data_IF_926891105591
#
_entry.id   IF_926891105591
#
_cell.length_a   1.000
_cell.length_b   1.000
_cell.length_c   1.000
_cell.angle_alpha   90.00
_cell.angle_beta   90.00
_cell.angle_gamma   90.00
#
_symmetry.space_group_name_H-M   'P 1'
#
loop_
_entity.id
_entity.type
_entity.pdbx_description
1 polymer ?
#
# COMPACT_ATOMS: atom_id res chain seq x y z
N UNK A 1 -0.83 22.01 -24.27
CA UNK A 1 -2.11 20.68 -23.72
C UNK A 1 -3.36 21.32 -24.37
N UNK A 2 -4.10 19.56 -24.93
CA UNK A 2 -5.64 20.05 -25.63
C UNK A 2 -6.01 20.54 -23.50
N UNK A 3 -7.21 21.48 -24.17
CA UNK A 3 -7.88 21.40 -23.00
C UNK A 3 -8.69 20.19 -22.43
N UNK A 4 -8.20 19.73 -21.37
CA UNK A 4 -8.89 18.43 -20.99
C UNK A 4 -10.32 18.95 -20.57
N UNK A 5 -11.37 17.84 -21.37
CA UNK A 5 -12.63 18.08 -20.81
C UNK A 5 -12.65 18.11 -19.42
N UNK A 6 -13.64 19.03 -18.87
CA UNK A 6 -13.75 18.89 -17.30
C UNK A 6 -14.89 17.59 -16.94
N UNK A 7 -15.61 17.41 -17.97
CA UNK A 7 -16.19 16.56 -17.71
C UNK A 7 -15.66 14.67 -17.84
N UNK A 8 -14.39 14.98 -18.53
CA UNK A 8 -13.74 13.17 -18.01
C UNK A 8 -13.02 13.38 -17.39
N UNK A 9 -12.59 15.11 -16.62
CA UNK A 9 -11.22 14.94 -15.49
C UNK A 9 -12.49 14.65 -14.19
N UNK A 10 -13.47 15.09 -14.34
CA UNK A 10 -14.47 14.69 -13.26
C UNK A 10 -14.74 13.03 -12.90
N UNK A 11 -15.04 12.54 -14.37
CA UNK A 11 -15.12 11.07 -14.65
C UNK A 11 -13.81 10.13 -13.88
N UNK A 12 -12.71 10.76 -14.39
CA UNK A 12 -11.35 10.11 -13.79
C UNK A 12 -11.24 9.93 -12.47
N UNK A 13 -11.77 10.66 -11.73
CA UNK A 13 -11.31 11.53 -9.95
C UNK A 13 -12.74 10.57 -9.42
N UNK A 14 -13.76 10.44 -10.01
CA UNK A 14 -15.12 9.79 -9.66
C UNK A 14 -14.87 8.35 -9.33
N UNK A 15 -13.96 8.02 -10.51
CA UNK A 15 -13.80 6.22 -10.92
C UNK A 15 -12.71 6.07 -9.85
N UNK A 16 -12.06 5.99 -9.96
CA UNK A 16 -10.28 6.05 -9.69
C UNK A 16 -10.39 6.39 -7.66
N UNK A 17 -11.44 7.57 -7.51
CA UNK A 17 -11.48 7.18 -5.35
C UNK A 17 -12.50 6.29 -5.48
N UNK A 18 -13.75 5.90 -6.68
CA UNK A 18 -14.24 4.88 -5.90
C UNK A 18 -13.88 3.16 -5.93
N UNK A 19 -12.72 2.86 -7.05
CA UNK A 19 -12.03 1.44 -7.43
C UNK A 19 -11.13 1.65 -6.12
N UNK A 20 -10.67 3.10 -5.48
CA UNK A 20 -9.30 2.51 -4.85
C UNK A 20 -9.74 2.29 -3.51
N UNK A 21 -11.17 3.26 -2.94
CA UNK A 21 -12.07 2.99 -2.09
C UNK A 21 -12.70 1.32 -1.55
N UNK A 22 -13.10 0.76 -3.00
CA UNK A 22 -13.38 -0.53 -2.85
C UNK A 22 -12.01 -1.36 -2.60
N UNK A 23 -10.92 -1.03 -3.21
CA UNK A 23 -10.07 -1.85 -2.61
C UNK A 23 -9.20 -1.85 -1.05
N UNK A 24 -9.38 -0.57 -0.95
CA UNK A 24 -9.30 -0.35 0.39
C UNK A 24 -9.81 -1.57 1.53
N UNK A 25 -11.05 -1.35 1.32
CA UNK A 25 -12.54 -2.29 2.55
C UNK A 25 -12.52 -3.62 1.50
N UNK A 26 -11.69 -3.80 0.26
CA UNK A 26 -12.08 -5.29 0.22
C UNK A 26 -11.17 -6.49 1.37
N UNK A 27 -10.02 -6.06 2.11
CA UNK A 27 -9.33 -6.73 2.70
C UNK A 27 -10.45 -6.91 4.31
N UNK A 28 -11.21 -5.96 4.48
CA UNK A 28 -11.73 -5.72 5.49
C UNK A 28 -13.21 -6.65 5.79
N UNK A 29 -14.12 -6.80 4.26
CA UNK A 29 -14.94 -7.00 3.76
C UNK A 29 -14.66 -8.41 3.90
N UNK A 30 -13.57 -8.93 3.01
CA UNK A 30 -13.23 -10.33 2.90
C UNK A 30 -13.27 -11.01 4.08
N UNK A 31 -12.09 -10.38 5.16
CA UNK A 31 -11.95 -11.14 6.58
C UNK A 31 -13.42 -11.40 7.26
N UNK A 32 -14.54 -9.96 7.26
CA UNK A 32 -15.51 -10.45 8.03
C UNK A 32 -16.50 -11.17 7.70
N UNK A 33 -16.76 -11.51 6.07
CA UNK A 33 -16.96 -13.24 5.69
C UNK A 33 -16.46 -14.24 6.27
N UNK A 34 -15.14 -14.33 5.89
CA UNK A 34 -14.47 -15.42 6.32
C UNK A 34 -14.35 -15.99 8.28
N UNK A 35 -14.34 -14.43 8.87
CA UNK A 35 -14.89 -14.66 10.41
C UNK A 35 -15.88 -15.00 10.97
N UNK A 36 -16.69 -14.60 9.81
CA UNK A 36 -18.73 -14.69 10.70
C UNK A 36 -18.58 -16.57 9.88
N UNK A 37 -18.44 -16.77 8.94
CA UNK A 37 -18.88 -18.47 8.51
C UNK A 37 -18.34 -19.06 8.85
N UNK A 38 -16.47 -19.19 8.65
CA UNK A 38 -15.62 -20.23 8.68
C UNK A 38 -15.29 -19.96 10.36
N UNK A 39 -15.16 -18.93 10.54
CA UNK A 39 -14.66 -18.60 12.72
C UNK A 39 -13.09 -17.89 12.54
N UNK A 40 -12.70 -17.24 13.79
CA UNK A 40 -11.22 -17.33 13.93
C UNK A 40 -10.26 -17.55 13.52
N UNK A 41 -9.95 -18.90 13.51
CA UNK A 41 -9.19 -19.84 13.18
C UNK A 41 -8.69 -19.20 11.18
N UNK A 42 -10.01 -19.72 10.77
CA UNK A 42 -9.70 -18.91 8.94
C UNK A 42 -9.40 -17.61 8.41
N UNK A 43 -9.97 -17.18 9.65
CA UNK A 43 -9.79 -15.75 9.71
C UNK A 43 -8.09 -15.04 10.39
N UNK A 44 -7.85 -16.09 10.30
CA UNK A 44 -6.01 -15.86 11.21
C UNK A 44 -5.17 -16.00 9.80
N UNK A 45 -6.00 -17.30 9.38
CA UNK A 45 -4.86 -17.86 8.01
C UNK A 45 -5.31 -16.92 6.81
N UNK A 46 -6.71 -16.05 6.85
CA UNK A 46 -6.81 -15.59 5.64
C UNK A 46 -5.84 -14.01 5.85
N UNK A 47 -6.26 -13.67 6.72
CA UNK A 47 -5.13 -12.25 7.43
C UNK A 47 -3.96 -12.49 6.96
N UNK A 48 -3.20 -13.42 7.56
CA UNK A 48 -1.73 -13.18 7.12
C UNK A 48 -1.88 -13.97 5.54
N UNK A 49 -2.47 -14.87 4.94
CA UNK A 49 -2.19 -15.17 3.86
C UNK A 49 -2.80 -13.69 2.24
N UNK A 50 -3.21 -12.65 3.41
CA UNK A 50 -3.88 -11.62 2.18
C UNK A 50 -2.88 -10.87 2.48
N UNK A 51 -2.02 -10.28 3.79
CA UNK A 51 -0.68 -9.57 3.86
C UNK A 51 0.66 -10.07 3.23
N UNK A 52 0.55 -11.06 3.44
CA UNK A 52 1.24 -12.08 1.93
C UNK A 52 1.26 -11.76 0.55
N UNK A 53 -0.10 -11.95 0.49
CA UNK A 53 -0.36 -11.63 -0.90
C UNK A 53 -0.06 -9.92 -1.54
N UNK A 54 -0.38 -9.17 -0.52
CA UNK A 54 0.03 -7.96 -0.32
C UNK A 54 1.74 -7.39 -0.98
N UNK A 55 2.51 -8.14 0.09
CA UNK A 55 4.02 -8.15 -0.19
C UNK A 55 4.09 -8.86 -1.31
N UNK A 56 4.05 -10.16 -2.27
CA UNK A 56 4.13 -10.66 -3.43
C UNK A 56 3.54 -9.36 -4.28
N UNK A 57 2.21 -8.86 -4.22
CA UNK A 57 1.99 -8.21 -4.87
C UNK A 57 2.59 -7.15 -5.75
N UNK A 58 3.47 -6.47 -5.09
CA UNK A 58 4.53 -5.35 -5.10
C UNK A 58 5.69 -6.27 -5.79
N UNK A 59 5.78 -7.24 -5.44
CA UNK A 59 6.70 -8.07 -7.30
C UNK A 59 6.15 -8.37 -7.79
N UNK A 60 4.85 -8.43 -8.23
CA UNK A 60 4.22 -8.98 -9.60
C UNK A 60 3.83 -7.45 -9.95
N UNK A 61 3.39 -6.44 -9.15
CA UNK A 61 3.31 -5.30 -10.07
C UNK A 61 4.69 -4.38 -10.32
N UNK A 62 6.00 -4.67 -9.72
CA UNK A 62 7.34 -4.29 -9.73
C UNK A 62 7.49 -2.12 -10.00
N UNK A 63 6.17 -2.38 -9.28
CA UNK A 63 6.21 -0.38 -9.60
C UNK A 63 6.48 0.03 -10.74
N UNK A 64 5.89 -0.56 -11.43
CA UNK A 64 5.78 -0.19 -13.35
C UNK A 64 4.88 0.92 -13.17
N UNK A 65 3.47 0.43 -12.78
CA UNK A 65 2.53 1.98 -13.42
C UNK A 65 3.07 2.95 -13.21
N UNK A 66 3.78 3.95 -11.78
CA UNK A 66 3.89 5.25 -12.03
C UNK A 66 4.94 5.85 -12.88
N UNK A 67 6.30 4.78 -13.41
CA UNK A 67 7.04 4.69 -14.55
C UNK A 67 6.16 4.84 -15.83
N UNK A 68 5.64 4.03 -16.04
CA UNK A 68 4.59 4.06 -17.25
C UNK A 68 3.50 5.08 -17.51
N UNK A 69 2.99 5.37 -16.52
CA UNK A 69 2.00 6.82 -16.49
C UNK A 69 2.33 7.83 -16.50
N UNK A 70 3.92 8.18 -16.60
CA UNK A 70 4.97 9.26 -16.75
C UNK A 70 5.67 9.23 -18.33
N UNK A 71 5.44 7.76 -18.69
CA UNK A 71 6.66 8.04 -20.59
C UNK A 71 5.24 8.36 -21.67
N UNK A 72 5.16 9.77 -21.43
CA UNK A 72 4.51 10.16 -22.34
C UNK A 72 4.92 10.37 -23.47
N UNK A 73 6.52 9.47 -23.77
CA UNK A 73 6.88 10.28 -25.20
C UNK A 73 7.36 8.64 -25.90
N UNK A 74 6.20 7.69 -24.80
CA UNK A 74 6.56 6.11 -25.49
C UNK A 74 7.62 5.32 -25.34
N UNK A 75 9.12 5.90 -24.55
CA UNK A 75 10.01 5.32 -24.82
C UNK A 75 10.15 3.91 -24.55
N UNK A 76 9.12 2.98 -23.97
CA UNK A 76 8.84 1.70 -24.34
C UNK A 76 7.25 1.27 -24.54
N UNK A 77 7.52 0.51 -25.99
CA UNK A 77 6.34 0.43 -26.32
C UNK A 77 4.75 -0.50 -24.85
N UNK A 78 3.85 -0.74 -25.44
CA UNK A 78 2.89 -1.34 -24.41
C UNK A 78 3.46 -2.82 -24.43
N UNK A 79 3.80 -3.18 -25.75
CA UNK A 79 4.21 -5.03 -25.83
C UNK A 79 5.23 -5.32 -24.64
N UNK A 80 6.50 -4.11 -24.57
CA UNK A 80 7.11 -4.47 -23.21
C UNK A 80 6.96 -4.26 -21.89
N UNK A 81 5.79 -3.50 -21.40
CA UNK A 81 4.91 -3.21 -20.40
C UNK A 81 4.84 -4.50 -19.67
N UNK A 82 3.86 -4.85 -20.79
CA UNK A 82 2.92 -6.49 -21.21
C UNK A 82 4.27 -7.27 -20.53
N UNK A 83 5.18 -7.71 -21.53
CA UNK A 83 5.80 -9.05 -21.35
C UNK A 83 6.42 -8.95 -20.04
N UNK A 84 7.01 -7.91 -19.52
CA UNK A 84 7.32 -7.29 -18.12
C UNK A 84 6.76 -7.96 -16.79
N UNK A 85 5.24 -7.23 -17.24
CA UNK A 85 4.49 -7.75 -16.32
C UNK A 85 4.08 -9.45 -15.97
N UNK A 86 3.76 -10.07 -17.71
CA UNK A 86 3.94 -11.56 -17.15
C UNK A 86 4.82 -12.08 -16.85
N UNK A 87 6.03 -11.55 -16.88
CA UNK A 87 7.36 -12.19 -16.23
C UNK A 87 7.32 -12.09 -14.61
N UNK A 88 6.96 -10.74 -13.99
CA UNK A 88 6.98 -10.20 -12.75
C UNK A 88 5.66 -11.08 -11.98
N UNK A 89 4.62 -11.34 -12.80
CA UNK A 89 3.85 -12.21 -12.24
C UNK A 89 3.77 -13.58 -12.63
N UNK A 90 4.17 -14.28 -13.37
CA UNK A 90 4.83 -15.54 -12.94
C UNK A 90 5.98 -15.65 -11.63
N UNK A 91 6.85 -14.65 -11.72
CA UNK A 91 7.82 -14.27 -10.60
C UNK A 91 7.06 -14.78 -9.05
N UNK A 92 5.83 -14.06 -9.21
CA UNK A 92 5.64 -13.71 -7.99
C UNK A 92 4.46 -15.15 -7.30
N UNK A 93 3.71 -15.51 -8.97
CA UNK A 93 3.61 -17.01 -8.32
C UNK A 93 4.09 -18.18 -8.01
N UNK A 94 5.47 -18.09 -8.60
CA UNK A 94 6.10 -19.06 -8.01
C UNK A 94 7.65 -19.31 -6.63
N UNK A 95 7.28 -17.66 -6.32
CA UNK A 95 7.45 -17.01 -5.14
C UNK A 95 6.72 -17.43 -3.61
N UNK A 96 5.68 -16.84 -4.73
CA UNK A 96 4.48 -17.41 -3.78
C UNK A 96 4.31 -19.29 -2.92
N UNK A 97 4.71 -19.35 -3.91
CA UNK A 97 4.28 -21.02 -4.00
C UNK A 97 5.64 -21.61 -3.20
N UNK A 98 6.83 -21.03 -3.37
CA UNK A 98 7.97 -21.93 -2.58
C UNK A 98 7.88 -21.02 -1.18
N UNK A 99 7.51 -19.62 -0.89
CA UNK A 99 7.23 -19.26 0.24
C UNK A 99 5.76 -19.93 1.40
N UNK A 100 4.60 -20.49 0.46
CA UNK A 100 3.80 -21.20 1.20
C UNK A 100 4.16 -22.70 2.10
N UNK A 101 4.74 -23.08 0.65
CA UNK A 101 5.39 -24.65 1.01
C UNK A 101 6.70 -24.46 2.37
N UNK A 102 7.27 -23.39 2.05
CA UNK A 102 8.54 -23.07 3.21
C UNK A 102 7.94 -22.89 4.54
N UNK A 103 7.17 -22.31 4.46
CA UNK A 103 6.19 -21.99 5.62
C UNK A 103 5.55 -22.31 6.40
N UNK A 104 4.82 -23.50 5.81
CA UNK A 104 3.56 -24.34 6.31
C UNK A 104 3.51 -25.63 5.97
N UNK A 105 5.00 -26.23 5.09
CA UNK A 105 5.06 -27.61 4.61
C UNK A 105 3.90 -27.52 3.48
N UNK A 106 3.87 -29.26 3.19
CA UNK A 106 3.05 -29.66 2.47
C UNK A 106 1.62 -29.98 3.31
N UNK A 107 0.57 -28.99 3.51
CA UNK A 107 -0.45 -28.49 4.44
C UNK A 107 -1.62 -27.90 4.01
N UNK A 108 -2.80 -28.22 4.46
CA UNK A 108 -4.12 -27.31 4.19
C UNK A 108 -3.95 -25.68 3.94
N UNK A 109 -3.09 -25.43 5.36
CA UNK A 109 -3.18 -24.54 5.84
C UNK A 109 -1.90 -23.32 4.82
N UNK A 110 -1.02 -24.93 3.81
CA UNK A 110 0.23 -23.63 2.93
C UNK A 110 -0.47 -23.29 1.74
N UNK A 111 -1.71 -24.34 1.67
CA UNK A 111 -2.68 -24.49 -0.20
C UNK A 111 -3.40 -23.07 0.64
N UNK A 112 -3.94 -22.79 1.54
CA UNK A 112 -4.73 -21.75 1.60
C UNK A 112 -4.00 -20.41 1.74
N UNK A 113 -2.78 -20.50 2.23
CA UNK A 113 -2.13 -19.48 2.12
C UNK A 113 -1.82 -19.11 0.24
N UNK A 114 -1.54 -19.97 -0.02
CA UNK A 114 -1.40 -19.65 -1.82
C UNK A 114 -2.53 -19.23 -2.47
N UNK A 115 -3.52 -19.87 -2.07
CA UNK A 115 -5.09 -19.59 -2.97
C UNK A 115 -5.33 -18.15 -2.15
N UNK A 116 -5.18 -18.20 -0.79
CA UNK A 116 -5.57 -16.54 -0.76
C UNK A 116 -4.67 -15.48 -1.10
N UNK A 117 -3.77 -15.50 -1.20
CA UNK A 117 -2.87 -14.76 -1.33
C UNK A 117 -2.53 -14.24 -2.99
N UNK A 118 -2.37 -15.48 -3.49
CA UNK A 118 -2.64 -15.10 -5.28
C UNK A 118 -3.98 -14.44 -5.32
N UNK A 119 -4.96 -14.13 -4.68
CA UNK A 119 -6.26 -13.16 -4.85
C UNK A 119 -5.28 -11.74 -5.33
N UNK A 120 -4.11 -11.63 -4.79
CA UNK A 120 -4.04 -10.68 -5.26
C UNK A 120 -2.92 -10.29 -6.78
N UNK A 121 -3.10 -11.47 -6.83
CA UNK A 121 -2.38 -11.78 -8.66
C UNK A 121 -2.86 -10.85 -9.85
N UNK A 122 -4.39 -10.55 -9.69
CA UNK A 122 -5.01 -9.88 -10.73
C UNK A 122 -4.87 -8.33 -10.45
N UNK A 123 -4.90 -8.12 -9.05
CA UNK A 123 -4.39 -6.30 -8.54
C UNK A 123 -2.73 -6.51 -9.42
N UNK A 124 -2.07 -7.13 -9.18
CA UNK A 124 -0.26 -7.01 -10.28
C UNK A 124 -0.75 -7.40 -11.81
N UNK A 125 -1.75 -8.09 -12.00
CA UNK A 125 -1.83 -8.22 -13.45
C UNK A 125 -2.89 -6.96 -14.62
N UNK A 126 -3.97 -6.63 -13.66
CA UNK A 126 -4.70 -5.33 -14.09
C UNK A 126 -3.63 -4.05 -13.91
N UNK A 127 -2.26 -3.64 -13.15
CA UNK A 127 -1.93 -2.52 -12.83
C UNK A 127 -1.39 -2.11 -14.03
N UNK A 128 -0.61 -3.25 -15.16
CA UNK A 128 -0.24 -2.68 -16.85
C UNK A 128 -1.43 -1.86 -17.26
N UNK A 129 -2.60 -2.15 -17.44
CA UNK A 129 -3.53 -1.81 -18.08
C UNK A 129 -4.16 -0.59 -17.54
N UNK A 130 -3.84 -0.61 -16.26
CA UNK A 130 -4.69 0.65 -15.69
C UNK A 130 -3.32 2.01 -15.75
N UNK A 131 -2.02 1.53 -16.06
CA UNK A 131 -0.56 2.75 -16.03
C UNK A 131 -0.95 2.80 -17.64
N UNK A 132 -1.51 2.14 -18.98
CA UNK A 132 -1.85 2.39 -20.11
C UNK A 132 -3.02 3.11 -20.11
N UNK A 133 -4.42 3.09 -19.47
CA UNK A 133 -5.43 3.91 -19.37
C UNK A 133 -4.81 5.32 -18.59
N UNK A 134 -4.37 5.35 -17.75
CA UNK A 134 -3.63 6.52 -17.10
C UNK A 134 -2.99 7.17 -18.21
N UNK A 135 -1.91 7.02 -19.13
CA UNK A 135 -1.20 7.24 -20.04
C UNK A 135 -2.08 7.86 -20.73
N UNK A 136 -3.05 7.38 -21.19
CA UNK A 136 -3.75 7.61 -22.35
C UNK A 136 -4.92 8.81 -21.81
N UNK A 137 -5.36 9.40 -20.67
CA UNK A 137 -5.97 10.04 -19.75
C UNK A 137 -7.28 9.61 -19.68
N UNK A 138 -7.14 8.19 -19.54
CA UNK A 138 -8.96 7.42 -19.66
C UNK A 138 -8.57 6.33 -18.34
N UNK A 139 -8.21 7.49 -16.87
CA UNK A 139 -8.34 6.60 -15.58
C UNK A 139 -9.52 6.35 -14.72
N UNK A 140 -10.68 6.77 -15.60
CA UNK A 140 -12.07 6.25 -15.56
C UNK A 140 -12.05 4.97 -16.27
N UNK A 141 -11.67 4.67 -17.09
CA UNK A 141 -11.43 2.98 -17.30
C UNK A 141 -10.71 1.79 -16.15
N UNK A 142 -9.68 2.82 -15.87
CA UNK A 142 -8.84 1.94 -14.73
C UNK A 142 -9.91 1.79 -13.29
N UNK A 143 -10.18 3.00 -13.53
CA UNK A 143 -11.19 3.09 -11.96
C UNK A 143 -12.39 2.01 -11.76
N UNK A 144 -12.81 2.27 -13.09
CA UNK A 144 -13.83 1.53 -13.09
C UNK A 144 -13.89 -0.26 -12.76
N UNK A 145 -12.93 -0.62 -13.93
CA UNK A 145 -12.16 -1.77 -13.96
C UNK A 145 -11.83 -2.22 -12.11
N UNK A 146 -11.28 -1.29 -11.75
CA UNK A 146 -10.82 -1.49 -10.52
C UNK A 146 -11.74 -2.05 -9.27
N UNK A 147 -12.69 -1.30 -9.64
CA UNK A 147 -14.05 -1.16 -8.37
C UNK A 147 -14.81 -2.28 -8.94
N UNK A 148 -15.48 -2.58 -10.33
CA UNK A 148 -16.33 -3.78 -10.60
C UNK A 148 -15.20 -5.23 -10.32
N UNK A 149 -13.98 -5.36 -10.90
CA UNK A 149 -13.34 -6.41 -10.76
C UNK A 149 -13.70 -6.59 -8.69
N UNK A 150 -12.86 -5.72 -7.78
CA UNK A 150 -12.83 -5.95 -6.47
C UNK A 150 -14.29 -6.41 -6.11
N UNK A 151 -15.25 -5.95 -6.60
CA UNK A 151 -16.64 -5.81 -6.17
C UNK A 151 -17.06 -7.37 -6.63
N UNK A 152 -16.71 -7.76 -7.96
CA UNK A 152 -17.34 -8.97 -7.98
C UNK A 152 -16.53 -10.31 -7.55
N UNK A 153 -15.09 -10.34 -7.21
CA UNK A 153 -14.23 -10.98 -6.51
C UNK A 153 -14.90 -11.14 -4.71
N UNK A 154 -14.82 -9.97 -4.05
CA UNK A 154 -15.52 -9.96 -2.93
C UNK A 154 -17.08 -10.77 -3.27
N UNK A 155 -18.07 -10.59 -3.91
CA UNK A 155 -19.39 -11.59 -3.98
C UNK A 155 -19.15 -12.89 -4.67
N UNK A 156 -18.11 -12.96 -5.24
CA UNK A 156 -18.13 -14.41 -5.42
C UNK A 156 -17.45 -15.12 -4.22
N UNK A 157 -16.55 -14.65 -3.83
CA UNK A 157 -15.96 -15.58 -2.19
C UNK A 157 -16.71 -15.37 -1.43
N UNK A 158 -17.76 -14.07 -1.16
CA UNK A 158 -18.50 -14.28 0.03
C UNK A 158 -19.86 -14.88 -0.24
N UNK A 159 -19.88 -15.72 -1.76
CA UNK A 159 -21.40 -16.73 -2.51
C UNK A 159 -20.68 -18.23 -1.85
N UNK A 160 -19.56 -18.32 -2.02
CA UNK A 160 -18.67 -19.35 -2.03
C UNK A 160 -18.60 -19.86 -0.76
N UNK A 161 -18.16 -18.87 0.02
CA UNK A 161 -18.26 -19.35 2.13
C UNK A 161 -19.64 -19.40 2.22
N UNK A 162 -20.36 -18.75 1.85
CA UNK A 162 -22.00 -19.05 2.65
C UNK A 162 -22.67 -20.52 1.93
N UNK A 163 -22.28 -20.56 0.49
CA UNK A 163 -22.95 -21.89 -0.07
C UNK A 163 -22.21 -23.13 0.46
N UNK A 164 -21.06 -22.96 0.97
CA UNK A 164 -20.45 -24.54 0.91
C UNK A 164 -19.46 -24.30 2.13
N UNK A 165 -19.33 -23.71 3.27
CA UNK A 165 -18.48 -23.17 4.01
C UNK A 165 -17.06 -23.95 4.10
N UNK A 166 -16.78 -23.73 2.60
CA UNK A 166 -15.70 -23.96 2.44
C UNK A 166 -14.59 -22.86 1.57
N UNK A 167 -12.89 -22.40 2.18
CA UNK A 167 -12.84 -21.35 1.69
C UNK A 167 -11.67 -21.97 0.46
N UNK A 168 -11.38 -23.33 0.25
CA UNK A 168 -10.69 -23.31 -1.04
C UNK A 168 -11.59 -23.00 -2.28
N UNK A 169 -13.09 -23.61 -2.02
CA UNK A 169 -14.19 -23.58 -3.04
C UNK A 169 -14.27 -22.03 -3.08
N UNK A 170 -14.62 -21.25 -1.51
CA UNK A 170 -14.65 -19.73 -2.03
C UNK A 170 -13.67 -19.01 -3.17
N UNK A 171 -12.46 -19.10 -2.99
CA UNK A 171 -11.03 -19.25 -3.64
C UNK A 171 -11.40 -19.34 -5.08
N UNK A 172 -11.37 -20.92 -5.44
CA UNK A 172 -11.82 -21.07 -6.72
C UNK A 172 -12.83 -20.64 -7.50
N UNK A 173 -14.23 -20.24 -6.70
CA UNK A 173 -14.88 -19.60 -7.52
C UNK A 173 -14.68 -17.75 -7.33
N UNK A 174 -14.01 -17.04 -6.81
CA UNK A 174 -13.32 -16.04 -7.05
C UNK A 174 -12.31 -15.80 -7.76
N UNK A 175 -11.53 -16.66 -8.44
CA UNK A 175 -10.33 -16.73 -9.41
C UNK A 175 -11.62 -17.01 -10.90
N UNK A 176 -12.48 -17.74 -10.69
CA UNK A 176 -12.90 -17.65 -12.26
C UNK A 176 -13.70 -16.43 -12.58
N UNK A 177 -14.35 -15.75 -11.22
CA UNK A 177 -14.80 -14.67 -11.38
C UNK A 177 -14.14 -13.51 -11.77
N UNK A 178 -13.00 -13.13 -10.78
CA UNK A 178 -11.92 -12.46 -11.38
C UNK A 178 -11.35 -12.57 -12.62
N UNK A 179 -11.05 -13.81 -13.47
CA UNK A 179 -10.43 -13.82 -14.90
C UNK A 179 -11.27 -13.19 -15.05
N UNK A 180 -12.69 -13.69 -15.50
CA UNK A 180 -13.40 -13.26 -16.46
C UNK A 180 -13.68 -11.57 -16.38
N UNK A 181 -13.74 -11.16 -14.62
CA UNK A 181 -13.46 -9.45 -15.02
C UNK A 181 -12.99 -8.93 -15.23
N UNK A 182 -11.43 -9.47 -14.92
CA UNK A 182 -10.53 -8.78 -15.57
C UNK A 182 -10.19 -9.01 -17.30
N UNK A 183 -10.58 -10.18 -17.99
CA UNK A 183 -10.86 -9.98 -19.49
C UNK A 183 -11.87 -8.88 -20.20
N UNK A 184 -13.03 -8.95 -19.24
CA UNK A 184 -14.15 -8.07 -19.71
C UNK A 184 -13.96 -6.61 -19.66
N UNK A 185 -13.17 -6.40 -18.50
CA UNK A 185 -12.71 -5.07 -18.05
C UNK A 185 -11.48 -4.44 -18.24
N UNK A 186 -10.46 -5.15 -18.46
CA UNK A 186 -9.24 -4.86 -19.02
C UNK A 186 -8.66 -5.16 -20.19
N UNK A 187 -8.88 -6.03 -20.49
CA UNK A 187 -8.48 -6.58 -22.07
C UNK A 187 -9.45 -6.40 -23.21
N UNK A 188 -10.61 -6.45 -23.32
CA UNK A 188 -11.23 -5.84 -23.95
C UNK A 188 -11.24 -4.20 -24.25
N UNK A 189 -11.22 -3.56 -23.15
CA UNK A 189 -11.26 -2.17 -23.53
C UNK A 189 -9.76 -1.60 -23.91
N UNK A 190 -8.52 -2.40 -23.66
CA UNK A 190 -7.20 -2.39 -24.19
C UNK A 190 -7.14 -2.15 -25.57
N UNK A 191 -7.70 -3.25 -25.99
CA UNK A 191 -7.65 -3.57 -27.52
C UNK A 191 -8.25 -1.90 -28.43
N UNK A 192 -8.27 -1.13 -27.44
CA UNK A 192 -8.88 -0.09 -28.53
C UNK A 192 -7.81 1.12 -28.51
N UNK A 193 -7.06 0.84 -27.29
CA UNK A 193 -5.78 1.76 -27.08
C UNK A 193 -4.30 1.53 -27.52
N UNK A 194 -3.86 -0.12 -27.79
CA UNK A 194 -2.57 -0.59 -28.04
C UNK A 194 -2.68 -2.10 -28.42
N UNK A 195 -2.10 -2.89 -29.38
CA UNK A 195 -1.92 -3.96 -29.63
C UNK A 195 -1.23 -5.07 -28.48
N UNK A 196 -2.23 -6.01 -28.10
CA UNK A 196 -1.68 -6.69 -26.61
C UNK A 196 -0.93 -7.58 -26.95
N UNK A 197 0.14 -7.44 -28.05
CA UNK A 197 0.79 -8.68 -28.52
C UNK A 197 2.00 -8.32 -27.29
N UNK A 198 2.58 -8.95 -26.15
CA UNK A 198 4.04 -9.45 -25.40
C UNK A 198 5.08 -9.36 -26.08
N UNK A 199 6.10 -8.28 -25.66
CA UNK A 199 7.40 -8.07 -26.61
C UNK A 199 8.26 -8.65 -25.12
N UNK A 200 8.98 -10.00 -25.48
CA UNK A 200 9.83 -10.58 -24.38
C UNK A 200 11.39 -10.37 -24.87
N UNK A 201 11.97 -8.85 -25.08
CA UNK A 201 13.01 -8.01 -25.26
C UNK A 201 13.66 -8.21 -23.69
N UNK A 202 14.44 -9.52 -23.24
CA UNK A 202 15.19 -9.33 -21.68
C UNK A 202 16.03 -8.03 -21.74
N UNK A 203 16.66 -7.35 -22.65
CA UNK A 203 17.54 -5.94 -22.94
C UNK A 203 16.59 -4.86 -22.05
N UNK A 204 15.42 -4.64 -23.01
CA UNK A 204 14.44 -3.84 -22.94
C UNK A 204 13.87 -3.89 -21.37
N UNK A 205 13.47 -4.95 -21.19
CA UNK A 205 12.71 -5.68 -20.08
C UNK A 205 13.22 -5.45 -18.75
N UNK A 206 15.21 -5.92 -18.58
CA UNK A 206 15.73 -5.73 -17.84
C UNK A 206 16.18 -4.24 -17.67
N UNK A 207 16.67 -3.03 -18.19
CA UNK A 207 16.16 -1.95 -18.34
C UNK A 207 15.09 -1.24 -17.73
N UNK A 208 13.75 -1.61 -17.95
CA UNK A 208 12.74 -0.92 -17.43
C UNK A 208 12.72 -1.41 -16.13
N UNK A 209 12.43 -2.86 -15.31
CA UNK A 209 12.65 -3.21 -14.47
C UNK A 209 14.07 -2.54 -13.18
N UNK A 210 15.32 -2.20 -13.68
CA UNK A 210 16.31 -1.60 -12.91
C UNK A 210 15.81 0.19 -13.29
N UNK A 211 15.03 0.36 -13.82
CA UNK A 211 14.61 2.13 -13.70
C UNK A 211 13.37 1.71 -12.20
N UNK A 212 12.55 0.79 -12.93
CA UNK A 212 11.57 0.96 -11.34
C UNK A 212 12.15 0.49 -10.10
N UNK A 213 13.73 -0.23 -9.72
CA UNK A 213 13.86 -0.93 -9.13
C UNK A 213 13.61 0.07 -7.57
N UNK A 214 14.37 0.98 -7.75
CA UNK A 214 14.40 2.39 -6.58
C UNK A 214 13.00 2.13 -5.71
N UNK A 215 12.32 2.38 -6.38
CA UNK A 215 10.64 2.43 -5.97
C UNK A 215 9.94 1.56 -5.94
N UNK A 216 10.46 0.33 -6.26
CA UNK A 216 10.15 -1.17 -5.59
C UNK A 216 10.35 -1.35 -4.72
N UNK A 217 11.83 -1.32 -4.10
CA UNK A 217 12.51 -1.37 -3.10
C UNK A 217 11.75 -0.66 -1.87
N UNK A 218 12.17 0.39 -2.09
CA UNK A 218 11.08 1.36 -0.88
C UNK A 218 9.26 1.03 -0.74
N UNK A 219 8.76 0.50 -1.94
CA UNK A 219 7.40 0.29 -1.62
C UNK A 219 7.45 -1.31 -0.78
N UNK A 220 8.36 -2.34 -1.33
CA UNK A 220 8.33 -3.69 -0.72
C UNK A 220 8.96 -3.41 0.79
N UNK A 221 9.83 -2.55 1.34
CA UNK A 221 9.95 -2.34 2.60
C UNK A 221 9.37 -1.66 3.53
N UNK A 222 8.26 -0.55 2.95
CA UNK A 222 7.21 -0.24 3.43
C UNK A 222 6.03 -1.45 3.94
N UNK A 223 5.74 -2.06 2.69
CA UNK A 223 5.01 -3.29 3.03
C UNK A 223 5.57 -4.61 4.09
N UNK A 224 6.80 -4.54 3.81
CA UNK A 224 7.20 -5.84 5.19
C UNK A 224 6.99 -5.03 6.35
N UNK A 225 7.65 -3.87 6.71
CA UNK A 225 7.60 -2.82 7.94
C UNK A 225 6.06 -3.01 8.79
N UNK A 226 4.93 -3.05 7.88
CA UNK A 226 3.84 -2.93 8.29
C UNK A 226 3.22 -4.23 8.74
N UNK A 227 3.69 -5.54 8.03
CA UNK A 227 3.46 -6.95 8.37
C UNK A 227 4.36 -7.31 9.09
N UNK A 228 5.43 -6.77 9.30
CA UNK A 228 6.45 -7.98 10.59
C UNK A 228 5.99 -8.34 11.65
N UNK A 229 4.50 -7.20 12.38
CA UNK A 229 3.80 -8.31 13.72
C UNK A 229 2.98 -9.34 13.18
N UNK A 230 2.78 -9.24 11.96
CA UNK A 230 1.73 -10.51 11.36
C UNK A 230 2.88 -11.34 11.34
N UNK A 231 3.50 -11.79 10.71
CA UNK A 231 4.63 -12.32 10.50
C UNK A 231 5.09 -13.37 12.18
N UNK A 232 5.01 -12.27 12.93
CA UNK A 232 5.84 -12.60 13.82
C UNK A 232 4.50 -13.12 15.13
N UNK A 233 2.93 -12.97 14.89
CA UNK A 233 1.96 -13.06 15.78
C UNK A 233 1.81 -15.21 14.96
N UNK A 234 2.05 -15.41 13.49
CA UNK A 234 1.93 -16.44 13.05
C UNK A 234 3.49 -17.61 13.30
N UNK A 235 4.45 -16.93 13.95
CA UNK A 235 5.90 -17.84 14.22
C UNK A 235 5.75 -18.24 15.53
N UNK A 236 5.04 -17.80 16.32
CA UNK A 236 4.94 -17.34 17.82
C UNK A 236 3.32 -17.47 18.80
N UNK A 237 2.34 -17.32 18.05
CA UNK A 237 0.70 -17.59 18.66
C UNK A 237 -0.20 -18.12 17.64
N UNK A 238 -1.57 -18.36 18.31
CA UNK A 238 -2.40 -19.25 17.82
C UNK A 238 -3.05 -18.02 16.33
N UNK A 239 -3.61 -19.04 14.99
CA UNK A 239 -4.17 -18.78 14.37
C UNK A 239 -5.61 -17.63 14.64
N UNK A 240 -5.74 -17.71 15.85
CA UNK A 240 -7.00 -17.24 16.44
C UNK A 240 -6.45 -15.71 16.72
N UNK A 241 -5.51 -15.93 17.41
CA UNK A 241 -4.82 -13.92 18.03
C UNK A 241 -4.87 -13.77 16.62
N UNK A 242 -3.67 -13.91 15.38
CA UNK A 242 -3.85 -13.48 13.93
C UNK A 242 -5.28 -13.12 13.65
N UNK A 243 -6.14 -13.36 13.73
CA UNK A 243 -7.67 -13.11 13.67
C UNK A 243 -8.06 -11.78 15.03
N UNK A 244 -7.46 -11.88 15.53
CA UNK A 244 -7.89 -10.12 16.63
C UNK A 244 -7.08 -9.57 16.24
N UNK A 245 -5.73 -9.52 15.92
CA UNK A 245 -4.68 -8.39 15.59
C UNK A 245 -5.26 -7.68 14.46
N UNK A 246 -6.28 -8.58 13.61
CA UNK A 246 -6.45 -8.29 12.13
C UNK A 246 -7.56 -7.48 12.16
N UNK A 247 -8.47 -7.83 12.67
CA UNK A 247 -9.60 -7.11 13.60
C UNK A 247 -9.88 -5.89 14.41
N UNK A 248 -8.25 -5.91 15.23
CA UNK A 248 -8.17 -4.47 15.94
C UNK A 248 -7.49 -3.93 15.17
N UNK A 249 -6.65 -3.66 14.26
CA UNK A 249 -5.99 -3.05 13.09
C UNK A 249 -7.18 -2.46 12.45
N UNK A 250 -8.44 -2.63 12.32
CA UNK A 250 -9.23 -1.89 11.21
C UNK A 250 -9.62 -0.35 11.42
N UNK A 251 -9.30 0.00 13.08
CA UNK A 251 -9.58 1.50 12.82
C UNK A 251 -8.58 1.93 12.90
N UNK A 252 -7.13 1.47 12.61
CA UNK A 252 -6.10 2.24 12.36
C UNK A 252 -5.96 2.19 10.72
N UNK A 253 -6.38 1.41 10.21
CA UNK A 253 -6.42 1.82 8.36
C UNK A 253 -7.34 2.65 8.43
N UNK A 254 -8.49 3.44 8.88
CA UNK A 254 -9.15 4.75 8.86
C UNK A 254 -8.45 5.56 9.37
N UNK A 255 -7.46 5.56 9.98
CA UNK A 255 -6.44 7.23 10.03
C UNK A 255 -6.04 6.82 8.84
N UNK A 256 -5.18 5.93 8.47
CA UNK A 256 -4.22 5.78 7.03
C UNK A 256 -4.83 6.55 6.12
N UNK A 257 -5.99 6.16 5.52
CA UNK A 257 -7.37 6.35 4.47
C UNK A 257 -7.35 7.91 4.52
N UNK A 258 -8.29 8.69 5.83
CA UNK A 258 -8.13 9.67 5.80
C UNK A 258 -6.81 10.67 5.86
N UNK A 259 -5.76 10.43 6.25
CA UNK A 259 -4.70 11.01 6.25
C UNK A 259 -4.22 10.98 4.45
N UNK A 260 -4.68 9.99 3.75
CA UNK A 260 -3.89 9.78 2.52
C UNK A 260 -4.97 11.05 1.93
N UNK A 261 -6.22 11.14 2.09
CA UNK A 261 -7.28 11.78 1.28
C UNK A 261 -7.18 13.19 1.90
N UNK A 262 -6.65 13.53 2.65
CA UNK A 262 -5.85 14.44 3.18
C UNK A 262 -4.24 15.21 2.53
N UNK A 263 -3.65 14.64 2.33
CA UNK A 263 -2.34 14.51 1.58
C UNK A 263 -2.14 14.56 0.16
N UNK A 264 -3.18 13.69 -0.09
CA UNK A 264 -2.76 13.44 -1.91
C UNK A 264 -2.95 14.89 -2.62
N UNK A 265 -3.93 15.62 -2.53
CA UNK A 265 -4.25 16.89 -2.96
C UNK A 265 -3.00 17.84 -2.40
N UNK A 266 -2.58 17.73 -1.40
CA UNK A 266 -1.51 18.95 -1.06
C UNK A 266 0.02 18.41 -2.18
N UNK A 267 0.10 17.17 -2.28
CA UNK A 267 1.49 17.05 -2.87
C UNK A 267 2.14 18.23 -3.85
N UNK A 268 0.62 18.71 -5.05
CA UNK A 268 1.36 19.34 -5.95
C UNK A 268 1.41 20.45 -5.15
N UNK A 269 0.99 20.98 -4.86
CA UNK A 269 0.87 22.27 -3.76
C UNK A 269 2.07 22.66 -2.92
N UNK A 270 2.74 21.61 -2.21
CA UNK A 270 3.72 21.53 -1.49
C UNK A 270 5.06 21.27 -2.38
N UNK A 271 5.21 20.47 -3.86
CA UNK A 271 6.17 21.01 -4.88
C UNK A 271 6.05 22.39 -5.18
N UNK A 272 5.08 23.10 -5.26
CA UNK A 272 5.28 24.51 -5.75
C UNK A 272 5.99 25.23 -5.08
N UNK A 273 5.03 25.21 -3.67
CA UNK A 273 5.68 25.85 -2.48
C UNK A 273 7.46 26.15 -2.27
N UNK A 274 7.61 24.73 -2.52
CA UNK A 274 9.07 24.24 -2.53
C UNK A 274 9.70 25.12 -3.46
N UNK A 275 8.94 25.00 -4.70
CA UNK A 275 10.32 25.50 -6.03
C UNK A 275 10.20 27.22 -5.38
N UNK A 276 9.24 27.03 -4.87
CA UNK A 276 9.13 28.92 -5.11
C UNK A 276 10.22 29.26 -3.82
N UNK A 277 10.93 28.66 -3.40
CA UNK A 277 11.90 29.02 -2.08
C UNK A 277 11.27 29.49 -0.91
N UNK A 278 10.16 29.21 -0.52
CA UNK A 278 9.24 29.52 0.66
C UNK A 278 8.83 29.02 1.44
N UNK A 279 9.97 28.41 2.48
CA UNK A 279 10.80 27.72 3.42
C UNK A 279 9.37 27.82 4.62
N UNK A 280 9.17 28.65 5.16
CA UNK A 280 8.10 29.19 6.17
C UNK A 280 6.65 28.50 5.94
N UNK A 281 6.77 28.96 4.41
CA UNK A 281 5.31 28.74 4.06
C UNK A 281 5.00 27.21 4.32
N UNK A 282 6.04 26.12 3.25
CA UNK A 282 6.38 25.05 3.25
C UNK A 282 6.10 24.38 4.97
N UNK A 283 6.49 24.51 5.55
CA UNK A 283 6.55 24.06 7.21
C UNK A 283 5.00 24.43 8.05
N UNK A 284 5.06 25.14 7.20
CA UNK A 284 3.40 25.68 8.27
C UNK A 284 2.54 24.74 7.40
N UNK A 285 2.72 24.53 6.10
CA UNK A 285 1.76 23.49 5.19
C UNK A 285 1.89 22.41 6.26
N UNK A 286 2.88 21.70 6.22
CA UNK A 286 3.45 20.26 6.79
C UNK A 286 2.66 20.22 8.26
N UNK A 287 2.87 21.45 8.91
CA UNK A 287 2.46 21.25 10.81
C UNK A 287 0.97 21.44 10.42
N UNK A 288 -0.03 21.99 9.74
CA UNK A 288 -1.40 21.61 9.45
C UNK A 288 -1.60 20.76 8.56
N UNK A 289 -1.06 19.77 8.16
CA UNK A 289 -1.17 18.59 7.60
C UNK A 289 -1.35 17.44 8.87
N UNK A 290 0.38 17.51 9.92
CA UNK A 290 0.30 17.33 11.34
C UNK A 290 -1.02 17.27 11.84
N UNK A 291 -1.25 18.92 12.24
CA UNK A 291 -2.04 19.20 12.93
C UNK A 291 -3.97 18.46 12.65
N UNK A 292 -4.20 18.49 11.09
CA UNK A 292 -5.12 17.56 10.90
C UNK A 292 -5.44 16.18 11.07
N UNK A 293 -4.23 15.53 10.72
CA UNK A 293 -4.30 14.47 11.24
C UNK A 293 -4.12 13.99 12.68
N UNK A 294 -3.31 15.02 13.65
CA UNK A 294 -3.98 14.08 14.83
C UNK A 294 -5.60 14.67 15.20
N UNK A 295 -6.19 15.92 14.66
CA UNK A 295 -7.59 16.20 14.74
C UNK A 295 -8.14 15.21 14.42
N UNK A 296 -7.97 14.69 13.16
CA UNK A 296 -8.38 13.24 12.52
C UNK A 296 -8.42 12.21 13.94
N UNK A 297 -7.05 11.68 13.77
CA UNK A 297 -7.01 10.24 14.80
C UNK A 297 -7.70 10.52 16.34
N UNK A 298 -7.52 11.63 16.51
CA UNK A 298 -8.63 12.58 18.03
C UNK A 298 -9.98 11.84 18.23
N UNK A 299 -10.48 12.15 16.92
CA UNK A 299 -12.04 11.40 16.22
C UNK A 299 -12.02 10.29 16.15
N UNK A 300 -11.39 9.43 15.51
CA UNK A 300 -11.27 7.90 15.47
C UNK A 300 -11.09 7.54 16.74
N UNK A 301 -10.02 7.95 18.22
CA UNK A 301 -9.92 7.88 19.29
C UNK A 301 -11.05 8.13 19.80
N UNK A 302 -11.63 8.96 19.87
CA UNK A 302 -12.89 9.23 20.95
C UNK A 302 -14.21 8.39 20.60
N UNK A 303 -14.44 8.26 19.50
CA UNK A 303 -15.32 7.12 18.84
C UNK A 303 -15.02 5.65 19.23
N UNK A 304 -13.77 5.04 18.96
CA UNK A 304 -13.21 3.74 18.89
C UNK A 304 -13.29 3.56 20.21
N UNK A 305 -12.61 4.10 21.42
CA UNK A 305 -12.80 4.16 22.93
C UNK A 305 -14.31 3.61 23.64
N UNK A 306 -15.48 3.90 23.18
CA UNK A 306 -16.67 3.58 23.86
C UNK A 306 -16.97 2.70 22.87
N UNK A 307 -17.10 2.18 21.58
CA UNK A 307 -17.89 1.86 20.51
C UNK A 307 -16.84 0.74 19.90
N UNK A 308 -15.62 0.83 19.54
CA UNK A 308 -14.75 0.21 18.86
C UNK A 308 -14.91 -1.45 19.25
N UNK A 309 -14.43 -1.84 20.68
CA UNK A 309 -14.50 -3.06 20.89
C UNK A 309 -16.54 -3.67 20.61
N UNK A 310 -17.50 -2.80 21.37
CA UNK A 310 -18.44 -3.94 20.63
C UNK A 310 -19.09 -3.42 19.25
N UNK A 311 -18.41 -2.62 18.69
CA UNK A 311 -18.87 -3.05 17.06
C UNK A 311 -18.03 -3.79 16.79
N UNK A 312 -16.84 -3.79 16.83
CA UNK A 312 -15.63 -4.65 15.82
C UNK A 312 -16.31 -6.00 16.50
N UNK A 313 -16.44 -6.44 17.74
CA UNK A 313 -16.96 -7.71 17.99
C UNK A 313 -18.43 -8.04 17.75
N UNK A 314 -19.25 -7.10 17.52
CA UNK A 314 -20.47 -7.59 17.05
C UNK A 314 -20.31 -8.05 15.11
N UNK A 315 -19.25 -6.86 14.79
CA UNK A 315 -19.40 -6.90 13.10
C UNK A 315 -18.28 -8.48 13.08
N UNK A 316 -17.75 -8.74 13.39
CA UNK A 316 -16.67 -10.06 13.30
C UNK A 316 -17.50 -11.24 13.85
N UNK A 317 -18.23 -10.94 14.85
CA UNK A 317 -18.51 -12.40 15.46
C UNK A 317 -17.49 -12.49 16.40
N UNK A 318 -16.39 -11.84 17.06
CA UNK A 318 -15.51 -12.30 18.07
C UNK A 318 -15.82 -11.62 18.92
N UNK A 319 -15.26 -12.26 20.52
CA UNK A 319 -15.37 -11.42 21.55
C UNK A 319 -13.38 -10.88 21.49
N UNK A 320 -13.96 -9.55 21.63
CA UNK A 320 -13.22 -8.51 22.19
C UNK A 320 -12.86 -8.05 23.39
N UNK A 321 -13.55 -8.90 24.45
CA UNK A 321 -13.90 -8.36 25.51
C UNK A 321 -12.44 -8.15 26.46
N UNK A 322 -11.72 -6.86 27.28
CA UNK A 322 -10.57 -6.53 27.60
C UNK A 322 -9.24 -6.05 26.90
N UNK A 323 -9.93 -6.05 25.48
CA UNK A 323 -8.49 -5.60 24.36
C UNK A 323 -8.18 -4.13 24.07
N UNK A 324 -8.87 -3.65 25.05
CA UNK A 324 -9.10 -2.11 25.18
C UNK A 324 -7.74 -1.85 24.65
N UNK A 325 -6.50 -1.52 25.84
CA UNK A 325 -5.93 -0.97 25.22
C UNK A 325 -4.49 -1.99 23.89
N UNK A 326 -4.86 -2.85 23.57
CA UNK A 326 -4.72 -2.84 22.07
C UNK A 326 -5.01 -2.50 20.96
N UNK A 327 -6.11 -2.16 21.06
CA UNK A 327 -7.32 -0.98 20.22
C UNK A 327 -6.22 0.57 20.19
N UNK A 328 -5.93 0.80 21.59
CA UNK A 328 -5.69 2.03 21.59
C UNK A 328 -4.19 1.69 21.05
N UNK A 329 -3.16 1.44 21.78
CA UNK A 329 -2.00 1.73 21.13
C UNK A 329 -1.64 1.11 19.36
N UNK A 330 -2.69 0.04 19.05
CA UNK A 330 -2.95 0.28 17.35
C UNK A 330 -3.96 1.51 16.44
N UNK A 331 -4.19 2.18 17.42
CA UNK A 331 -4.25 3.76 17.02
C UNK A 331 -2.91 4.38 17.01
N UNK A 332 -2.31 4.47 17.80
CA UNK A 332 -1.50 5.29 18.02
C UNK A 332 -0.09 4.94 17.17
N UNK A 333 -0.10 3.55 16.96
CA UNK A 333 1.17 3.24 15.43
C UNK A 333 0.32 3.75 14.22
N UNK A 334 -1.19 3.85 14.13
CA UNK A 334 -1.80 4.01 13.15
C UNK A 334 -1.53 5.88 13.13
N UNK A 335 -1.90 6.57 13.64
CA UNK A 335 -0.93 7.72 14.08
C UNK A 335 0.59 8.24 13.33
N UNK A 336 1.27 7.22 14.22
CA UNK A 336 2.63 7.68 13.82
C UNK A 336 2.67 7.22 12.10
N UNK A 337 1.95 6.36 11.48
CA UNK A 337 2.36 5.83 10.31
C UNK A 337 1.68 6.42 9.60
N UNK A 338 0.80 7.20 9.69
CA UNK A 338 -0.28 8.42 8.86
C UNK A 338 0.53 9.84 9.15
N UNK A 339 1.46 10.13 10.32
CA UNK A 339 2.48 11.35 9.90
C UNK A 339 3.79 10.48 9.65
N UNK A 340 4.19 9.31 9.41
CA UNK A 340 5.27 9.05 8.49
C UNK A 340 4.91 9.64 7.60
N UNK A 341 3.65 9.21 6.89
CA UNK A 341 3.29 9.27 5.34
C UNK A 341 3.85 11.09 4.82
N UNK A 342 3.23 11.89 5.75
CA UNK A 342 3.35 13.11 5.61
C UNK A 342 4.83 13.74 5.46
N UNK A 343 5.97 13.18 6.15
CA UNK A 343 7.04 13.12 6.02
C UNK A 343 7.72 13.10 4.98
N UNK A 344 7.33 11.53 4.62
CA UNK A 344 7.98 10.98 3.54
C UNK A 344 7.70 12.27 1.66
N UNK A 345 6.04 12.32 2.07
CA UNK A 345 5.63 13.67 1.12
C UNK A 345 6.80 14.77 0.79
N UNK A 346 6.74 15.08 2.22
CA UNK A 346 8.50 16.35 2.66
C UNK A 346 9.41 15.66 2.26
N UNK A 347 10.28 14.72 2.21
CA UNK A 347 11.16 13.93 1.73
C UNK A 347 11.14 14.10 0.21
N UNK A 348 9.80 13.64 -0.80
CA UNK A 348 9.82 13.38 -1.88
C UNK A 348 9.92 14.67 -2.22
N UNK A 349 9.58 15.61 -2.30
CA UNK A 349 8.94 17.27 -2.47
C UNK A 349 10.46 17.63 -2.63
N UNK A 350 11.39 17.68 -1.50
CA UNK A 350 12.56 17.95 -1.48
C UNK A 350 13.59 17.29 -1.92
N UNK A 351 13.36 16.01 -3.08
CA UNK A 351 14.09 15.36 -3.64
C UNK A 351 15.13 14.37 -2.95
N UNK A 352 14.78 13.90 -1.64
CA UNK A 352 16.12 13.23 -1.27
C UNK A 352 15.50 11.97 -0.71
N UNK A 353 14.98 11.58 -2.13
CA UNK A 353 13.95 9.93 -1.87
C UNK A 353 15.27 8.92 -1.43
N UNK A 354 16.65 9.27 -1.33
CA UNK A 354 17.60 8.57 -0.77
C UNK A 354 17.45 7.71 0.53
N UNK A 355 17.56 9.00 1.56
CA UNK A 355 16.91 8.54 2.85
C UNK A 355 15.74 7.95 2.80
N UNK A 356 14.83 7.88 1.98
CA UNK A 356 13.26 7.33 2.39
C UNK A 356 13.65 5.57 2.57
N UNK A 357 14.11 4.91 1.36
CA UNK A 357 14.90 3.82 1.64
C UNK A 357 15.69 3.50 2.93
N UNK A 358 17.06 3.91 3.21
CA UNK A 358 17.74 4.23 4.37
C UNK A 358 16.90 3.81 5.62
N UNK A 359 15.94 5.17 6.34
CA UNK A 359 14.48 5.27 6.95
C UNK A 359 13.57 3.96 7.12
N UNK A 360 12.91 3.07 5.71
CA UNK A 360 12.39 2.00 6.06
C UNK A 360 13.31 0.90 6.11
N UNK A 361 14.37 0.36 5.86
CA UNK A 361 15.67 -0.61 5.88
C UNK A 361 15.65 -0.08 7.32
N UNK A 362 16.13 0.37 7.97
CA UNK A 362 16.33 1.09 9.59
C UNK A 362 15.29 0.75 10.41
N UNK A 363 14.26 1.18 9.71
CA UNK A 363 13.00 0.47 10.96
C UNK A 363 12.45 -1.14 10.38
N UNK A 364 12.36 -1.10 9.60
CA UNK A 364 12.64 -2.79 9.16
C UNK A 364 13.55 -3.93 9.93
N UNK A 365 15.04 -3.31 10.02
CA UNK A 365 15.78 -4.13 10.68
C UNK A 365 15.28 -4.15 12.25
N UNK A 366 15.30 -2.71 12.66
CA UNK A 366 14.66 -2.46 13.81
C UNK A 366 12.96 -3.64 14.61
N UNK A 367 12.29 -3.29 13.78
CA UNK A 367 11.19 -4.14 14.10
C UNK A 367 11.23 -5.77 14.22
N UNK A 368 12.00 -6.09 12.60
CA UNK A 368 12.46 -7.38 12.67
C UNK A 368 13.75 -8.15 14.13
N UNK A 369 14.36 -7.75 15.33
CA UNK A 369 15.02 -7.61 15.83
C UNK A 369 14.57 -7.85 17.05
N UNK A 370 13.32 -6.92 17.25
CA UNK A 370 12.27 -6.49 18.39
C UNK A 370 10.96 -7.40 18.27
N UNK A 371 10.64 -8.39 17.17
CA UNK A 371 9.57 -9.34 16.77
C UNK A 371 9.71 -10.25 18.13
N UNK A 372 10.45 -11.20 17.74
CA UNK A 372 10.34 -12.31 18.58
C UNK A 372 10.22 -12.68 20.34
N UNK A 373 11.28 -11.34 20.62
CA UNK A 373 11.44 -10.92 21.92
C UNK A 373 9.64 -10.32 22.52
N UNK A 374 9.28 -9.31 22.10
CA UNK A 374 8.10 -8.50 22.40
C UNK A 374 6.92 -9.79 21.98
N UNK A 375 7.06 -10.08 21.19
CA UNK A 375 5.65 -11.52 21.14
C UNK A 375 5.52 -12.74 21.90
N UNK A 376 6.99 -13.04 22.19
CA UNK A 376 6.72 -14.46 23.22
C UNK A 376 6.92 -13.63 24.21
N UNK A 377 7.20 -12.17 24.89
CA UNK A 377 7.06 -11.83 26.07
C UNK A 377 5.81 -11.22 26.23
N UNK A 378 5.27 -11.18 25.41
CA UNK A 378 3.42 -10.23 26.05
C UNK A 378 2.31 -10.60 25.28
N UNK A 379 2.78 -11.95 24.22
CA UNK A 379 1.66 -12.79 22.97
C UNK A 379 1.24 -11.50 22.06
N UNK A 380 0.27 -11.14 21.93
CA UNK A 380 -0.73 -10.48 21.41
C UNK A 380 -0.08 -8.78 21.19
N UNK A 381 -0.22 -8.61 22.56
CA UNK A 381 0.23 -7.28 23.27
C UNK A 381 1.29 -6.84 22.57
N UNK A 382 2.77 -7.82 22.64
CA UNK A 382 3.89 -8.06 22.44
C UNK A 382 3.92 -7.20 20.73
N UNK A 383 2.62 -7.90 19.52
CA UNK A 383 2.86 -7.67 18.59
C UNK A 383 2.16 -6.27 18.08
N UNK A 384 1.76 -5.65 19.16
CA UNK A 384 0.88 -4.13 19.13
C UNK A 384 2.02 -3.44 19.21
N UNK A 385 2.77 -3.40 20.42
CA UNK A 385 3.71 -2.78 20.65
C UNK A 385 5.08 -2.85 19.49
N UNK A 386 5.03 -3.71 19.00
CA UNK A 386 6.00 -3.71 17.79
C UNK A 386 5.49 -2.86 16.93
N UNK A 387 4.11 -3.09 16.36
CA UNK A 387 3.76 -2.38 15.03
C UNK A 387 3.87 -0.54 15.86
N UNK A 388 3.76 -0.23 17.03
CA UNK A 388 4.23 1.02 17.28
C UNK A 388 5.34 1.51 17.07
N UNK A 389 6.47 0.78 17.75
CA UNK A 389 8.15 1.07 17.87
C UNK A 389 8.12 1.08 16.53
N UNK A 390 7.65 0.18 15.34
CA UNK A 390 7.98 0.06 13.89
C UNK A 390 7.51 1.93 13.24
N UNK A 391 6.36 2.03 13.35
CA UNK A 391 5.70 3.00 13.14
C UNK A 391 6.48 4.12 13.56
N UNK A 392 6.88 4.31 15.02
CA UNK A 392 7.17 5.51 15.47
C UNK A 392 8.73 5.67 15.15
N UNK A 393 9.38 4.65 15.14
CA UNK A 393 11.04 4.79 14.87
C UNK A 393 10.78 5.34 13.17
N UNK A 394 9.94 5.11 11.92
CA UNK A 394 10.21 5.27 10.71
C UNK A 394 9.65 6.89 10.71
N UNK A 395 8.49 6.96 11.60
CA UNK A 395 7.72 8.50 11.70
C UNK A 395 9.21 9.14 12.08
N UNK A 396 9.99 9.31 13.32
CA UNK A 396 10.89 9.80 13.58
C UNK A 396 12.45 10.11 13.02
N UNK A 397 12.50 8.62 12.08
CA UNK A 397 13.26 9.09 11.22
C UNK A 397 12.98 10.09 9.83
N UNK A 398 11.86 10.07 9.48
CA UNK A 398 11.93 10.32 8.61
C UNK A 398 11.55 11.90 8.81
N UNK A 399 11.05 12.31 9.91
CA UNK A 399 10.81 13.57 10.66
C UNK A 399 12.51 14.39 10.90
N UNK A 400 13.71 13.76 11.20
CA UNK A 400 14.94 13.95 11.42
C UNK A 400 15.40 14.15 10.08
N UNK A 401 15.15 13.39 8.69
CA UNK A 401 15.76 13.33 7.69
C UNK A 401 15.14 15.23 7.14
N UNK A 402 14.26 14.61 7.41
CA UNK A 402 13.15 16.61 6.83
C UNK A 402 13.79 17.75 7.41
N UNK A 403 14.13 17.71 8.89
CA UNK A 403 14.84 18.19 9.69
C UNK A 403 16.04 18.86 8.52
N UNK A 404 16.82 17.50 8.93
CA UNK A 404 18.13 17.41 8.27
C UNK A 404 18.42 18.52 6.52
N UNK A 405 17.45 17.71 5.77
CA UNK A 405 17.30 18.01 4.21
C UNK A 405 16.82 19.25 3.93
N UNK A 406 16.38 20.10 5.16
CA UNK A 406 15.63 21.69 5.07
C UNK A 406 16.73 22.49 5.97
N UNK A 407 17.64 22.15 6.53
CA UNK A 407 18.65 22.51 7.03
C UNK A 407 20.13 22.97 6.22
N UNK A 408 20.51 21.72 5.65
CA UNK A 408 21.02 22.03 4.31
C UNK A 408 20.73 22.82 3.05
N UNK A 409 19.45 22.93 2.87
CA UNK A 409 19.11 23.35 1.85
C UNK A 409 18.98 25.58 2.43
N UNK A 410 18.23 25.31 3.76
CA UNK A 410 18.78 26.66 4.20
C UNK A 410 20.32 27.23 3.81
N UNK A 411 21.06 26.44 4.17
CA UNK A 411 22.86 27.04 4.40
C UNK A 411 23.38 27.01 3.06
N UNK A 412 22.85 26.51 2.03
CA UNK A 412 23.42 26.58 0.49
C UNK A 412 22.68 27.91 0.11
N UNK A 413 21.56 27.75 0.31
CA UNK A 413 20.93 29.25 -0.19
C UNK A 413 21.47 30.43 0.41
N UNK A 414 21.96 30.83 1.65
CA UNK A 414 22.84 31.54 2.85
C UNK A 414 24.14 31.36 2.02
N UNK A 415 25.01 30.00 1.66
CA UNK A 415 26.25 30.66 0.65
C UNK A 415 26.05 31.42 -0.78
N UNK A 416 24.89 31.04 -1.51
CA UNK A 416 24.54 31.75 -2.84
C UNK A 416 24.74 32.97 -2.72
N UNK A 417 23.40 33.13 -1.61
CA UNK A 417 23.58 35.18 -1.42
C UNK A 417 24.69 35.54 -0.47
N UNK A 418 26.03 34.85 -0.11
CA UNK A 418 26.95 35.10 0.24
C UNK A 418 28.03 35.67 -0.45
N UNK A 419 27.69 34.93 -1.84
CA UNK A 419 28.41 35.15 -3.49
C UNK A 419 28.10 36.36 -4.27
N UNK A 420 27.82 37.49 -4.15
CA UNK A 420 27.40 38.29 -5.38
C UNK A 420 28.86 39.19 -5.35
N UNK A 421 29.39 38.65 -6.30
CA UNK A 421 30.13 39.81 -7.16
C UNK A 421 31.69 39.36 -7.17
N UNK A 422 32.03 38.39 -7.86
CA UNK A 422 32.96 37.86 -8.64
C UNK A 422 33.22 37.05 -9.90
N UNK A 423 32.33 37.96 -10.74
CA UNK A 423 32.41 37.82 -12.17
C UNK A 423 31.96 38.59 -13.03
N UNK A 424 32.72 39.91 -13.34
CA UNK A 424 33.31 40.86 -14.34
C UNK A 424 34.07 41.50 -13.62
N UNK A 425 35.56 40.89 -14.41
CA UNK A 425 36.42 42.00 -14.74
C UNK A 425 38.07 41.24 -15.28
N UNK A 426 37.39 40.59 -16.43
CA UNK A 426 38.38 40.39 -16.96
C UNK A 426 37.79 40.15 -18.75
N UNK A 427 37.63 41.04 -19.18
CA UNK A 427 37.54 41.53 -21.01
C UNK A 427 37.70 42.96 -21.15
N UNK A 428 38.99 43.58 -21.33
CA UNK A 428 39.63 44.22 -22.05
C UNK A 428 40.45 43.61 -23.25
#
# INVERSE_FOLDING_TARGET
MPKEDQNQLKKNYFWNTLGSLMNALSSALLLLVVTRILGPYYGGIFSLAFAVGQQFQVLGAFEMRPFQATDINEKYPFGVYLGSRIITCLLMLVALGIYSVFSNGLSEDALLLFLVANLKLFDAAEDVFHGMFQQRGRLDIAGRSFFFRALITFLAFALGCVATNNMIIACALSYCCSAAAFFFLNIVPAKAFSSLVPVFSFRQIGRLLLACAPLFIGVFLLNDLVNVPRYGIDANLDKADQTLYAVLFMPALVINLLAGFIFKPLLTSLAWIWNQRNVRRFFLTIAKGCGAVLIATAFVVALAYPLGLPVLSWLYAIDLSGRLPELMLLLLGGFFNALSVIFYYALVTMRIQKVVAVGYAISDALARILCNPLIQGQGLLGAVILYDIAMGSLCLLFFVFAIGGFIHKRNSTLRENKTPGQINSTEE
#
